data_IF_183855395588
#
_entry.id   IF_183855395588
#
_cell.length_a   1.000
_cell.length_b   1.000
_cell.length_c   1.000
_cell.angle_alpha   90.00
_cell.angle_beta   90.00
_cell.angle_gamma   90.00
#
_symmetry.space_group_name_H-M   'P 1'
#
loop_
_entity.id
_entity.type
_entity.pdbx_description
1 polymer ?
#
# COMPACT_ATOMS: atom_id res chain seq x y z
N UNK A 1 -17.11 -26.60 40.23
CA UNK A 1 -17.78 -25.12 40.05
C UNK A 1 -16.74 -24.32 40.23
N UNK A 2 -15.70 -23.78 39.35
CA UNK A 2 -15.14 -22.71 39.78
C UNK A 2 -15.77 -21.45 39.31
N UNK A 3 -16.11 -20.59 40.31
CA UNK A 3 -16.56 -19.47 40.09
C UNK A 3 -15.58 -18.64 39.71
N UNK A 4 -16.31 -17.33 38.92
CA UNK A 4 -15.35 -16.47 37.85
C UNK A 4 -14.87 -15.55 39.15
N UNK A 5 -14.30 -14.63 38.58
CA UNK A 5 -13.20 -13.09 39.55
C UNK A 5 -13.07 -12.13 38.55
N UNK A 6 -14.42 -11.78 38.72
CA UNK A 6 -14.60 -10.03 37.92
C UNK A 6 -13.16 -9.12 39.30
N UNK A 7 -12.65 -8.56 39.17
CA UNK A 7 -11.82 -7.36 39.59
C UNK A 7 -11.77 -6.11 38.37
N UNK A 8 -12.25 -4.90 39.46
CA UNK A 8 -12.43 -3.67 39.32
C UNK A 8 -11.26 -3.27 39.13
N UNK A 9 -11.42 -1.69 38.13
CA UNK A 9 -10.15 -0.74 37.85
C UNK A 9 -10.01 -0.12 39.08
N UNK A 10 -8.20 0.28 39.45
CA UNK A 10 -8.59 1.12 40.36
C UNK A 10 -7.64 2.34 39.10
N UNK A 11 -8.34 3.74 39.00
CA UNK A 11 -7.16 4.82 38.37
C UNK A 11 -6.63 5.67 39.18
N UNK A 12 -5.36 5.82 39.09
CA UNK A 12 -4.56 6.92 39.65
C UNK A 12 -3.43 7.58 38.32
N UNK A 13 -3.86 8.59 37.96
CA UNK A 13 -3.18 9.26 37.04
C UNK A 13 -1.61 9.67 37.00
N UNK A 14 -0.90 9.49 36.12
CA UNK A 14 0.36 10.57 36.50
C UNK A 14 0.64 11.19 34.67
N UNK A 15 0.56 11.81 34.48
CA UNK A 15 0.96 12.99 33.74
C UNK A 15 2.32 13.42 33.62
N UNK A 16 3.23 12.77 32.56
CA UNK A 16 4.12 13.02 31.77
C UNK A 16 4.15 13.27 30.39
N UNK A 17 4.60 14.39 29.55
CA UNK A 17 4.70 14.32 28.49
C UNK A 17 5.57 13.64 27.97
N UNK A 18 5.65 13.02 26.74
CA UNK A 18 6.67 13.30 25.05
C UNK A 18 5.52 12.87 23.78
N UNK A 19 5.84 13.46 22.80
CA UNK A 19 5.33 13.23 21.30
C UNK A 19 4.05 12.17 20.82
N UNK A 20 3.55 12.18 20.75
CA UNK A 20 2.31 11.19 20.08
C UNK A 20 2.67 11.58 18.67
N UNK A 21 3.12 11.26 17.72
CA UNK A 21 3.07 8.82 17.41
C UNK A 21 1.77 9.07 17.06
N UNK A 22 1.49 9.23 15.81
CA UNK A 22 0.33 8.95 15.41
C UNK A 22 0.23 7.38 14.82
N UNK A 23 -0.71 6.68 15.55
CA UNK A 23 -0.73 4.78 15.15
C UNK A 23 -1.27 4.97 14.68
N UNK A 24 -1.05 3.80 12.98
CA UNK A 24 -1.73 3.47 12.14
C UNK A 24 -1.72 1.71 12.73
N UNK A 25 -2.67 1.71 12.85
CA UNK A 25 -2.78 0.06 13.59
C UNK A 25 -2.73 -0.95 12.46
N UNK A 26 -1.83 -1.46 13.02
CA UNK A 26 -1.79 -3.38 12.32
C UNK A 26 -3.04 -4.46 12.49
N UNK A 27 -3.52 -4.37 10.86
CA UNK A 27 -4.03 -5.70 11.06
C UNK A 27 -3.53 -6.44 10.81
N UNK A 28 -3.55 -7.59 12.30
CA UNK A 28 -3.19 -8.89 11.86
C UNK A 28 -3.42 -9.55 10.53
N UNK A 29 -2.44 -9.99 9.89
CA UNK A 29 -2.79 -10.82 7.97
C UNK A 29 -2.56 -11.89 9.44
N UNK A 30 -3.62 -13.21 9.11
CA UNK A 30 -3.13 -15.01 9.12
C UNK A 30 -2.05 -15.36 8.51
N UNK A 31 -1.18 -16.04 9.18
CA UNK A 31 0.04 -17.00 9.17
C UNK A 31 -0.69 -18.56 8.18
N UNK A 32 -1.28 -18.21 7.06
CA UNK A 32 -1.12 -19.42 6.32
C UNK A 32 -1.70 -18.63 4.42
N UNK A 33 -0.86 -18.23 3.86
CA UNK A 33 -1.45 -18.32 2.55
C UNK A 33 -0.47 -19.08 1.58
N UNK A 34 -0.41 -20.09 1.54
CA UNK A 34 0.23 -20.99 0.17
C UNK A 34 -0.12 -20.26 -0.77
N UNK A 35 0.92 -20.07 -1.63
CA UNK A 35 0.13 -19.29 -3.03
C UNK A 35 0.41 -20.67 -4.08
N UNK A 36 -1.30 -21.32 -4.34
CA UNK A 36 -1.44 -22.26 -4.80
C UNK A 36 -2.10 -21.12 -6.69
N UNK A 37 -1.52 -21.95 -7.79
CA UNK A 37 -1.60 -21.10 -8.93
C UNK A 37 -3.67 -21.27 -9.39
N UNK A 38 -4.52 -21.52 -8.64
CA UNK A 38 -6.10 -21.95 -8.87
C UNK A 38 -6.90 -21.25 -8.96
N UNK A 39 -6.64 -20.62 -7.92
CA UNK A 39 -7.88 -19.41 -7.29
C UNK A 39 -8.35 -17.54 -7.35
N UNK A 40 -8.76 -17.37 -9.08
CA UNK A 40 -8.62 -16.05 -9.39
C UNK A 40 -10.12 -15.65 -8.14
N UNK A 41 -11.05 -16.20 -7.97
CA UNK A 41 -12.01 -15.76 -7.11
C UNK A 41 -11.72 -15.27 -5.63
N UNK A 42 -10.72 -15.56 -4.74
CA UNK A 42 -9.89 -15.37 -4.17
C UNK A 42 -9.22 -13.93 -3.88
N UNK A 43 -9.04 -13.56 -4.90
CA UNK A 43 -8.77 -12.07 -5.70
C UNK A 43 -10.02 -10.94 -5.15
N UNK A 44 -11.00 -11.57 -5.05
CA UNK A 44 -12.03 -10.50 -4.99
C UNK A 44 -12.86 -10.41 -3.42
N UNK A 45 -12.36 -10.84 -2.64
CA UNK A 45 -12.11 -10.99 -1.04
C UNK A 45 -11.18 -10.85 0.11
N UNK A 46 -10.18 -10.02 0.02
CA UNK A 46 -9.42 -9.86 1.11
C UNK A 46 -10.10 -8.53 1.65
N UNK A 47 -9.95 -8.08 3.41
CA UNK A 47 -10.61 -7.23 4.09
C UNK A 47 -9.43 -6.09 3.12
N UNK A 48 -8.65 -5.55 2.69
CA UNK A 48 -8.35 -5.03 2.19
C UNK A 48 -8.83 -4.24 1.25
N UNK A 49 -9.76 -5.07 0.30
CA UNK A 49 -10.59 -4.15 -0.39
C UNK A 49 -11.66 -3.33 -0.27
N UNK A 50 -12.13 -3.13 0.89
CA UNK A 50 -12.91 -2.48 1.83
C UNK A 50 -12.47 -0.73 2.00
N UNK A 51 -13.75 -0.46 2.06
CA UNK A 51 -13.64 1.35 2.26
C UNK A 51 -12.34 1.15 3.90
N UNK A 52 -11.49 2.46 3.49
CA UNK A 52 -10.45 2.71 4.52
C UNK A 52 -10.14 4.01 4.53
N UNK A 53 -9.44 4.52 5.60
CA UNK A 53 -9.45 5.90 6.07
C UNK A 53 -7.84 6.33 6.63
N UNK A 54 -7.70 7.35 6.05
CA UNK A 54 -6.37 7.85 5.80
C UNK A 54 -6.07 9.11 6.00
N UNK A 55 -5.96 9.69 7.12
CA UNK A 55 -5.95 10.89 7.81
C UNK A 55 -6.87 11.47 7.96
N UNK A 56 -8.20 11.22 8.12
CA UNK A 56 -9.19 11.74 7.81
C UNK A 56 -10.03 11.79 6.48
N UNK A 57 -9.89 11.15 5.90
CA UNK A 57 -9.81 10.89 4.53
C UNK A 57 -10.37 9.58 3.85
N UNK A 58 -11.45 9.32 3.75
CA UNK A 58 -12.45 7.87 2.95
C UNK A 58 -11.68 7.76 1.43
N UNK A 59 -11.50 6.17 1.37
CA UNK A 59 -11.39 6.04 0.54
C UNK A 59 -11.72 4.83 -0.06
N UNK A 60 -11.93 4.47 -1.06
CA UNK A 60 -13.00 3.45 -1.81
C UNK A 60 -12.16 2.81 -2.57
N UNK A 61 -12.17 1.14 -2.96
CA UNK A 61 -11.21 0.67 -3.58
C UNK A 61 -12.35 0.72 -5.21
N UNK A 62 -12.12 0.97 -6.25
CA UNK A 62 -12.30 0.72 -7.63
C UNK A 62 -13.18 -0.68 -7.38
N UNK A 63 -14.14 -0.71 -7.97
CA UNK A 63 -14.90 -2.34 -8.38
C UNK A 63 -13.84 -2.76 -9.36
N UNK A 64 -13.68 -4.18 -9.01
CA UNK A 64 -13.03 -5.46 -10.18
C UNK A 64 -12.97 -5.29 -11.44
N UNK A 65 -14.59 -4.89 -12.08
CA UNK A 65 -14.87 -5.09 -12.95
C UNK A 65 -14.22 -3.89 -13.83
N UNK A 66 -14.25 -2.22 -13.23
CA UNK A 66 -13.92 -1.11 -13.16
C UNK A 66 -12.68 -1.47 -13.64
N UNK A 67 -11.94 -2.31 -12.85
CA UNK A 67 -10.29 -2.21 -12.77
C UNK A 67 -9.62 -2.40 -14.18
N UNK A 68 -10.45 -3.50 -13.99
CA UNK A 68 -9.59 -4.00 -15.55
C UNK A 68 -9.75 -3.42 -16.59
N UNK A 69 -10.24 -1.95 -17.05
CA UNK A 69 -10.38 -0.79 -18.07
C UNK A 69 -9.24 0.37 -17.45
N UNK A 70 -9.01 0.22 -16.70
CA UNK A 70 -8.21 0.97 -15.31
C UNK A 70 -6.89 1.55 -16.89
N UNK A 71 -6.75 3.08 -17.20
CA UNK A 71 -5.55 3.07 -17.92
C UNK A 71 -5.69 4.53 -17.49
N UNK A 72 -4.43 5.12 -16.45
CA UNK A 72 -4.37 6.45 -16.31
C UNK A 72 -2.67 6.96 -16.58
N UNK A 73 -2.57 8.60 -16.56
CA UNK A 73 -1.14 9.27 -16.64
C UNK A 73 -0.93 10.16 -15.55
N UNK A 74 0.17 10.08 -15.01
CA UNK A 74 0.36 10.85 -13.83
C UNK A 74 1.69 10.43 -13.14
N UNK A 75 1.93 11.25 -11.79
CA UNK A 75 3.52 11.13 -11.47
C UNK A 75 3.54 9.52 -10.49
N UNK A 76 4.48 8.84 -10.92
CA UNK A 76 5.27 8.11 -10.39
C UNK A 76 6.05 8.65 -9.07
N UNK A 77 6.24 8.15 -7.93
CA UNK A 77 7.52 8.45 -7.19
C UNK A 77 7.98 6.85 -7.01
N UNK A 78 8.62 6.80 -5.59
CA UNK A 78 8.97 5.63 -4.86
C UNK A 78 9.40 5.11 -3.55
N UNK A 79 9.38 4.30 -3.04
CA UNK A 79 9.36 3.96 -1.77
C UNK A 79 10.52 2.92 -1.35
N UNK A 80 11.65 2.62 -0.29
CA UNK A 80 12.49 1.74 -0.41
C UNK A 80 12.51 1.70 1.10
N UNK A 81 14.13 1.59 1.39
CA UNK A 81 14.63 1.24 2.78
C UNK A 81 14.18 2.36 3.95
N UNK A 82 13.76 3.03 3.36
CA UNK A 82 13.21 4.62 4.46
C UNK A 82 12.25 4.39 5.04
N UNK A 83 11.12 3.61 4.02
CA UNK A 83 9.49 2.86 4.62
C UNK A 83 9.96 2.02 5.30
N UNK A 84 10.99 0.77 5.11
CA UNK A 84 11.24 -0.57 5.45
C UNK A 84 11.53 -0.29 6.96
N UNK A 85 12.41 0.98 7.58
CA UNK A 85 12.75 1.02 8.81
C UNK A 85 12.14 2.28 9.74
N UNK A 86 10.61 2.11 8.98
CA UNK A 86 9.17 2.36 9.83
C UNK A 86 8.76 1.86 10.43
N UNK A 87 8.03 2.11 12.27
CA UNK A 87 7.58 0.84 12.51
C UNK A 87 6.54 0.71 11.60
N UNK A 88 6.14 -0.69 11.55
CA UNK A 88 4.89 -0.81 10.63
C UNK A 88 4.99 -0.83 9.19
N UNK A 89 6.27 -0.49 8.92
CA UNK A 89 6.35 -0.20 7.31
C UNK A 89 7.22 -1.25 6.67
N UNK A 90 6.90 -2.53 7.58
CA UNK A 90 7.59 -4.34 7.12
C UNK A 90 6.74 -4.54 6.40
N UNK A 91 5.59 -4.35 6.36
CA UNK A 91 3.73 -4.92 6.31
C UNK A 91 3.31 -4.29 5.17
N UNK A 92 2.81 -4.46 3.97
CA UNK A 92 1.72 -4.16 2.79
C UNK A 92 0.71 -3.85 3.60
N UNK A 93 -0.21 -3.35 2.52
CA UNK A 93 -1.77 -2.85 2.96
C UNK A 93 -2.59 -4.87 2.37
N UNK A 94 -1.72 -5.34 2.28
CA UNK A 94 -2.44 -6.91 1.57
C UNK A 94 -1.91 -7.71 2.58
N UNK A 95 -1.09 -7.72 3.41
CA UNK A 95 -0.43 -8.66 4.72
C UNK A 95 0.80 -9.09 4.02
N UNK A 96 1.48 -8.41 2.81
CA UNK A 96 2.51 -9.07 2.58
C UNK A 96 4.31 -8.54 3.17
N UNK A 97 5.38 -9.18 3.22
CA UNK A 97 6.50 -8.34 3.96
C UNK A 97 6.98 -7.55 2.79
N UNK A 98 7.29 -6.43 3.03
CA UNK A 98 7.70 -5.47 2.32
C UNK A 98 9.08 -5.47 2.28
N UNK A 99 9.13 -6.03 0.92
CA UNK A 99 10.56 -5.88 0.08
C UNK A 99 10.98 -4.59 -1.20
N UNK A 100 11.57 -3.74 -0.55
CA UNK A 100 12.64 -2.49 -1.17
C UNK A 100 12.83 -3.31 -3.06
N UNK A 101 13.48 -4.32 -2.92
CA UNK A 101 14.12 -4.98 -4.21
C UNK A 101 12.81 -5.73 -4.61
N UNK A 102 11.64 -5.69 -4.76
CA UNK A 102 10.71 -6.76 -4.95
C UNK A 102 10.18 -5.79 -6.33
N UNK A 103 9.57 -6.50 -7.19
CA UNK A 103 8.62 -5.54 -8.42
C UNK A 103 7.33 -5.60 -8.06
N UNK A 104 6.73 -4.76 -6.89
CA UNK A 104 5.38 -3.84 -6.80
C UNK A 104 5.13 -2.63 -6.54
N UNK A 105 4.09 -2.12 -6.44
CA UNK A 105 3.63 -0.87 -6.20
C UNK A 105 2.79 -0.68 -4.87
N UNK A 106 2.61 0.41 -4.29
CA UNK A 106 1.20 1.28 -3.95
C UNK A 106 -0.17 2.04 -4.82
N UNK A 107 -1.44 1.51 -4.76
CA UNK A 107 -2.12 2.38 -5.46
C UNK A 107 -3.28 2.48 -4.23
N UNK A 108 -3.97 3.79 -4.44
CA UNK A 108 -5.05 4.38 -3.50
C UNK A 108 -6.22 3.40 -3.69
N UNK A 109 -6.88 3.13 -5.28
CA UNK A 109 -8.07 3.05 -5.21
C UNK A 109 -8.18 1.29 -6.07
N UNK A 110 -6.92 1.30 -7.22
CA UNK A 110 -7.09 -0.42 -7.88
C UNK A 110 -7.33 -1.08 -6.40
N UNK A 111 -7.75 -2.43 -7.27
CA UNK A 111 -8.24 -3.86 -6.04
C UNK A 111 -6.50 -4.30 -5.96
N UNK A 112 -6.68 -4.96 -4.76
CA UNK A 112 -5.82 -5.72 -4.12
C UNK A 112 -5.75 -6.94 -4.18
N UNK A 113 -4.95 -8.08 -4.96
CA UNK A 113 -3.92 -7.83 -5.28
C UNK A 113 -4.09 -7.15 -6.74
N UNK A 114 -3.61 -6.46 -7.48
CA UNK A 114 -3.97 -5.99 -9.12
C UNK A 114 -2.48 -6.13 -9.54
N UNK A 115 -2.45 -6.20 -11.15
CA UNK A 115 -1.56 -6.28 -12.17
C UNK A 115 -1.25 -5.37 -12.92
N UNK A 116 -0.09 -4.14 -12.60
CA UNK A 116 -0.09 -3.13 -13.93
C UNK A 116 1.02 -3.20 -14.49
N UNK A 117 0.89 -2.63 -16.56
CA UNK A 117 2.05 -2.35 -16.80
C UNK A 117 2.61 -0.38 -16.34
N UNK A 118 3.19 -0.52 -16.37
CA UNK A 118 4.12 0.84 -16.05
C UNK A 118 4.98 1.14 -17.11
N UNK A 119 4.55 2.01 -17.79
CA UNK A 119 5.54 3.06 -18.55
C UNK A 119 6.29 4.62 -18.32
N UNK A 120 7.58 4.54 -17.84
CA UNK A 120 7.86 5.48 -18.10
C UNK A 120 8.15 6.57 -19.41
N UNK A 121 7.29 7.31 -19.71
CA UNK A 121 7.16 8.48 -21.30
C UNK A 121 7.85 9.06 -21.10
N UNK A 122 8.86 9.18 -20.53
CA UNK A 122 10.07 10.03 -20.41
C UNK A 122 11.62 9.14 -21.33
N UNK A 123 11.34 8.04 -20.72
CA UNK A 123 12.73 7.06 -21.44
C UNK A 123 11.62 6.38 -22.20
N UNK A 124 10.66 5.57 -22.62
CA UNK A 124 9.90 4.50 -22.96
C UNK A 124 9.97 3.05 -22.45
N UNK A 125 10.82 3.23 -21.04
CA UNK A 125 10.99 2.22 -20.38
C UNK A 125 9.83 1.62 -19.34
N UNK A 126 9.31 -0.03 -19.43
CA UNK A 126 7.92 -0.06 -19.24
C UNK A 126 8.64 -1.89 -18.63
N UNK A 127 7.08 -1.56 -17.45
CA UNK A 127 7.73 -2.94 -16.58
C UNK A 127 6.25 -3.79 -15.92
N UNK A 128 5.69 -4.59 -15.78
CA UNK A 128 4.98 -5.41 -14.83
C UNK A 128 4.98 -5.01 -13.74
N UNK A 129 4.28 -4.83 -13.15
CA UNK A 129 4.39 -4.87 -11.79
C UNK A 129 3.17 -5.75 -10.88
N UNK A 130 3.44 -6.01 -9.64
CA UNK A 130 2.24 -6.11 -8.58
C UNK A 130 2.05 -4.80 -8.25
N UNK A 131 0.03 -4.28 -7.89
CA UNK A 131 0.19 -3.54 -6.60
C UNK A 131 -0.20 -4.47 -5.88
N UNK A 132 0.14 -4.23 -4.15
CA UNK A 132 0.36 -5.24 -3.31
C UNK A 132 -0.43 -3.97 -2.06
N UNK A 133 -0.03 -2.80 -2.54
CA UNK A 133 0.10 -1.61 -1.23
C UNK A 133 -1.12 -0.44 -1.67
N UNK A 134 -1.12 0.34 -0.47
CA UNK A 134 -2.10 1.54 -0.48
C UNK A 134 -1.14 2.20 -0.22
N UNK A 135 -1.93 3.95 -1.38
CA UNK A 135 -0.78 4.96 -1.25
C UNK A 135 -0.85 5.37 -2.93
N UNK A 136 -0.03 6.47 -3.12
CA UNK A 136 0.34 7.20 -2.31
C UNK A 136 -0.94 8.35 -2.04
N UNK A 137 -0.18 9.00 -0.42
CA UNK A 137 -1.08 9.87 0.63
C UNK A 137 -0.03 11.13 0.89
N UNK A 138 -1.21 11.87 0.51
CA UNK A 138 0.10 13.43 1.81
C UNK A 138 0.30 12.92 2.88
N UNK A 139 1.64 13.56 2.32
CA UNK A 139 2.97 13.45 3.83
C UNK A 139 3.06 14.94 4.15
N UNK A 140 3.09 14.92 5.54
CA UNK A 140 2.74 16.36 6.61
C UNK A 140 4.30 17.15 5.48
N UNK A 141 5.25 17.00 5.39
CA UNK A 141 6.54 17.00 4.55
C UNK A 141 6.23 17.65 3.20
N UNK A 142 5.16 16.60 2.68
CA UNK A 142 5.26 16.83 1.13
C UNK A 142 3.62 16.92 0.57
N UNK A 143 2.99 18.43 1.27
CA UNK A 143 1.48 17.34 0.92
C UNK A 143 0.85 17.28 -0.66
N UNK A 144 1.54 17.53 -1.84
CA UNK A 144 1.56 17.66 -2.69
C UNK A 144 1.60 16.04 -3.31
N UNK A 145 2.69 15.24 -2.68
CA UNK A 145 2.82 13.65 -2.72
C UNK A 145 1.78 12.91 -2.30
N UNK A 146 0.60 13.58 -2.33
CA UNK A 146 -1.02 12.65 -2.45
C UNK A 146 -1.71 13.05 -3.78
N UNK A 147 -0.94 13.76 -4.11
CA UNK A 147 -1.32 14.38 -5.91
C UNK A 147 -0.50 12.66 -6.67
N UNK A 148 0.34 12.62 -6.55
CA UNK A 148 0.74 11.10 -7.24
C UNK A 148 0.36 10.34 -7.89
N UNK A 149 0.13 9.47 -9.16
CA UNK A 149 -0.42 8.48 -9.21
C UNK A 149 -0.41 6.99 -8.96
N UNK A 150 0.88 6.60 -8.56
CA UNK A 150 1.48 5.24 -8.04
C UNK A 150 2.47 5.47 -7.51
N UNK A 151 3.02 4.55 -6.40
CA UNK A 151 3.88 4.68 -6.16
C UNK A 151 5.18 3.62 -5.69
N UNK A 152 5.97 3.40 -6.46
CA UNK A 152 6.67 2.06 -6.86
C UNK A 152 7.99 1.61 -5.77
N UNK A 153 7.91 0.26 -5.87
CA UNK A 153 9.39 0.34 -5.23
C UNK A 153 10.32 0.42 -5.66
N UNK A 154 11.65 0.55 -4.83
CA UNK A 154 13.02 1.20 -5.29
C UNK A 154 13.60 0.31 -6.15
N UNK A 155 13.43 -1.08 -6.47
CA UNK A 155 13.83 -2.02 -7.32
C UNK A 155 13.00 -1.84 -8.67
N UNK A 156 11.70 -1.53 -8.78
CA UNK A 156 10.95 -1.01 -10.42
C UNK A 156 11.80 0.10 -10.40
N UNK A 157 11.42 1.38 -9.70
CA UNK A 157 12.54 2.24 -9.97
C UNK A 157 13.87 2.38 -10.59
N UNK A 158 14.62 1.70 -10.13
CA UNK A 158 15.85 1.75 -10.90
C UNK A 158 15.42 0.63 -12.39
N UNK A 159 14.13 0.03 -12.51
CA UNK A 159 14.44 -0.82 -13.47
C UNK A 159 13.36 -0.05 -14.55
N UNK A 160 12.44 1.54 -14.52
CA UNK A 160 12.46 2.24 -14.99
C UNK A 160 12.88 3.39 -15.20
N UNK A 161 14.40 3.27 -14.35
CA UNK A 161 15.06 4.26 -14.95
C UNK A 161 14.98 5.99 -14.13
N UNK A 162 13.83 5.76 -12.78
CA UNK A 162 14.20 6.82 -12.45
C UNK A 162 14.28 7.16 -10.69
N UNK A 163 14.62 6.15 -10.16
CA UNK A 163 15.17 6.03 -9.08
C UNK A 163 16.51 6.96 -8.57
N UNK A 164 17.20 7.49 -9.47
CA UNK A 164 17.82 8.79 -8.59
C UNK A 164 17.17 10.32 -9.14
N UNK A 165 16.14 10.30 -10.30
CA UNK A 165 15.53 11.38 -10.00
C UNK A 165 14.24 12.18 -9.06
N UNK A 166 13.61 10.66 -8.72
CA UNK A 166 13.00 10.23 -7.43
C UNK A 166 11.37 10.41 -7.80
N UNK A 167 10.85 10.93 -9.22
CA UNK A 167 9.65 10.92 -9.63
C UNK A 167 10.42 10.64 -11.45
N UNK A 168 8.84 9.88 -11.48
CA UNK A 168 8.67 10.40 -13.25
C UNK A 168 7.31 10.73 -13.75
N UNK A 169 7.15 10.72 -15.18
CA UNK A 169 5.73 10.98 -15.75
C UNK A 169 5.70 9.39 -16.13
N UNK A 170 4.30 8.74 -15.86
CA UNK A 170 4.12 7.26 -16.34
C UNK A 170 2.85 7.13 -16.89
N UNK A 171 2.43 5.84 -17.69
CA UNK A 171 0.98 5.55 -17.89
C UNK A 171 1.25 4.46 -17.15
N UNK A 172 -0.11 4.03 -16.51
CA UNK A 172 -0.44 2.98 -15.68
C UNK A 172 -1.38 2.51 -16.29
N UNK A 173 -1.25 0.71 -16.66
CA UNK A 173 -2.45 0.12 -17.27
C UNK A 173 -3.03 -1.25 -16.85
N UNK A 174 -3.60 -1.34 -16.19
CA UNK A 174 -3.84 -2.71 -15.42
C UNK A 174 -3.98 -3.71 -16.36
N UNK A 175 -3.43 -4.69 -16.23
CA UNK A 175 -2.71 -6.09 -17.10
C UNK A 175 -3.55 -7.43 -16.49
N UNK A 176 -4.48 -8.06 -17.19
CA UNK A 176 -5.29 -8.95 -16.96
C UNK A 176 -5.89 -8.91 -15.66
N UNK A 177 -7.35 -9.27 -16.06
CA UNK A 177 -8.60 -9.69 -14.79
C UNK A 177 -8.41 -10.92 -14.43
#
# INVERSE_FOLDING_TARGET
MIGEKTIHGVGIGLWLMFGGLFYLLCVNAPENLTLDRGNLEQIKQGPWNGVYKVKGKFYTPMDPEEARHYHAVGWASWYGEETYRLPGGNTTANGEPFDPDFISAAHRTLPLPSRVRVTNLENGRSLNLRVNDRGPFPSDYNPASGDRLIDLSAGAARKLGFYKKGLAWVRVEVIGG
#
